data_IF_004720216794
#
_entry.id   IF_004720216794
#
_cell.length_a   1.000
_cell.length_b   1.000
_cell.length_c   1.000
_cell.angle_alpha   90.00
_cell.angle_beta   90.00
_cell.angle_gamma   90.00
#
_symmetry.space_group_name_H-M   'P 1'
#
loop_
_entity.id
_entity.type
_entity.pdbx_description
1 polymer ?
#
# COMPACT_ATOMS: atom_id res chain seq x y z
N UNK A 1 5.98 -20.17 20.11
CA UNK A 1 5.22 -21.89 20.15
C UNK A 1 4.82 -22.57 18.72
N UNK A 2 4.72 -23.56 18.30
CA UNK A 2 5.03 -24.38 16.81
C UNK A 2 3.03 -23.54 16.53
N UNK A 3 2.42 -23.58 17.21
CA UNK A 3 0.94 -23.16 16.87
C UNK A 3 0.36 -21.39 17.20
N UNK A 4 1.64 -20.20 17.25
CA UNK A 4 1.16 -18.50 17.29
C UNK A 4 0.85 -18.77 15.94
N UNK A 5 -0.58 -18.30 15.87
CA UNK A 5 -1.34 -17.74 14.54
C UNK A 5 -0.48 -16.33 14.03
N UNK A 6 0.30 -15.77 14.45
CA UNK A 6 1.36 -14.86 14.02
C UNK A 6 2.47 -15.09 13.97
N UNK A 7 2.65 -16.65 13.82
CA UNK A 7 4.31 -16.94 13.29
C UNK A 7 3.93 -17.80 12.08
N UNK A 8 4.79 -17.76 11.04
CA UNK A 8 4.92 -18.15 9.76
C UNK A 8 6.14 -18.60 9.47
N UNK A 9 6.31 -19.92 8.96
CA UNK A 9 7.86 -19.93 8.17
C UNK A 9 8.24 -19.32 7.44
N UNK A 10 9.71 -19.06 7.49
CA UNK A 10 10.52 -18.08 6.62
C UNK A 10 9.87 -18.33 5.02
N UNK A 11 10.04 -18.87 4.81
CA UNK A 11 9.96 -19.81 3.30
C UNK A 11 8.66 -19.65 3.02
N UNK A 12 7.44 -19.39 3.20
CA UNK A 12 6.26 -19.41 2.75
C UNK A 12 6.36 -17.87 3.15
N UNK A 13 6.69 -16.69 4.08
CA UNK A 13 7.02 -15.58 4.24
C UNK A 13 7.45 -14.85 3.04
N UNK A 14 8.55 -15.41 2.78
CA UNK A 14 9.24 -15.17 1.51
C UNK A 14 8.33 -14.76 0.02
N UNK A 15 8.02 -16.28 -0.49
CA UNK A 15 7.23 -16.50 -1.09
C UNK A 15 5.65 -15.54 -0.97
N UNK A 16 5.01 -15.07 0.26
CA UNK A 16 4.21 -14.42 0.10
C UNK A 16 4.46 -13.17 -0.34
N UNK A 17 5.30 -12.53 0.41
CA UNK A 17 6.34 -11.19 0.36
C UNK A 17 6.75 -10.90 -0.97
N UNK A 18 7.23 -11.81 -1.78
CA UNK A 18 7.39 -11.20 -3.24
C UNK A 18 6.21 -11.38 -3.70
N UNK A 19 5.20 -12.02 -3.77
CA UNK A 19 4.05 -12.32 -4.63
C UNK A 19 3.04 -10.49 -4.27
N UNK A 20 2.75 -10.20 -2.97
CA UNK A 20 2.74 -9.02 -2.67
C UNK A 20 3.38 -7.64 -3.64
N UNK A 21 4.79 -7.88 -3.46
CA UNK A 21 5.14 -6.81 -4.08
C UNK A 21 4.81 -6.68 -5.09
N UNK A 22 5.32 -8.48 -6.44
CA UNK A 22 5.07 -7.96 -7.55
C UNK A 22 3.30 -7.25 -8.03
N UNK A 23 2.67 -7.96 -7.46
CA UNK A 23 1.37 -7.29 -7.20
C UNK A 23 1.13 -5.89 -6.86
N UNK A 24 1.72 -5.43 -6.18
CA UNK A 24 1.75 -4.11 -5.63
C UNK A 24 2.03 -2.92 -6.84
N UNK A 25 3.67 -3.78 -7.34
CA UNK A 25 3.99 -3.21 -8.40
C UNK A 25 3.30 -3.20 -10.04
N UNK A 26 2.52 -3.89 -9.88
CA UNK A 26 2.00 -4.18 -11.12
C UNK A 26 1.21 -3.14 -11.52
N UNK A 27 -0.05 -3.11 -10.46
CA UNK A 27 -1.10 -1.78 -10.02
C UNK A 27 -0.33 -0.53 -10.02
N UNK A 28 0.46 -0.44 -9.89
CA UNK A 28 1.47 0.82 -9.61
C UNK A 28 1.92 1.35 -11.23
N UNK A 29 2.51 0.18 -11.72
CA UNK A 29 2.52 0.69 -13.00
C UNK A 29 1.03 0.74 -14.30
N UNK A 30 0.04 -0.07 -13.52
CA UNK A 30 -1.00 0.46 -14.16
C UNK A 30 -1.57 1.84 -14.33
N UNK A 31 -1.18 2.48 -12.34
CA UNK A 31 -2.13 3.81 -12.37
C UNK A 31 -0.93 4.70 -12.91
N UNK A 32 -0.04 4.34 -13.08
CA UNK A 32 1.20 5.62 -13.63
C UNK A 32 0.85 5.56 -15.21
N UNK A 33 0.49 4.42 -15.84
CA UNK A 33 -0.09 4.64 -17.31
C UNK A 33 -1.09 5.51 -17.04
N UNK A 34 -2.68 5.55 -16.05
CA UNK A 34 -3.68 5.98 -16.31
C UNK A 34 -3.69 7.72 -15.97
N UNK A 35 -2.82 8.01 -14.96
CA UNK A 35 -2.51 8.88 -14.39
C UNK A 35 -1.65 10.08 -14.79
N UNK A 36 -0.56 9.27 -16.15
CA UNK A 36 1.07 9.72 -16.07
C UNK A 36 1.96 9.69 -14.52
N UNK A 37 3.05 10.34 -15.28
CA UNK A 37 3.90 10.42 -13.34
C UNK A 37 3.66 11.30 -12.61
N UNK A 38 2.18 12.09 -12.79
CA UNK A 38 1.62 13.11 -11.98
C UNK A 38 2.33 12.96 -9.92
N UNK A 39 2.44 12.08 -9.72
CA UNK A 39 3.22 11.55 -8.40
C UNK A 39 4.33 12.49 -8.36
N UNK A 40 5.27 13.02 -9.45
CA UNK A 40 6.48 13.50 -9.41
C UNK A 40 6.29 15.07 -9.30
N UNK A 41 5.25 15.79 -9.54
CA UNK A 41 5.12 16.94 -9.66
C UNK A 41 4.63 17.61 -7.72
N UNK A 42 4.22 15.88 -7.32
CA UNK A 42 3.79 16.38 -5.81
C UNK A 42 4.79 16.51 -4.49
N UNK A 43 4.30 17.23 -3.53
CA UNK A 43 5.25 17.34 -2.59
C UNK A 43 5.61 16.40 -2.15
N UNK A 44 6.26 15.94 -0.91
CA UNK A 44 6.78 14.54 0.23
C UNK A 44 5.76 15.22 0.54
N UNK A 45 5.37 16.07 1.74
CA UNK A 45 4.35 16.48 2.32
C UNK A 45 2.80 15.92 1.67
N UNK A 46 2.47 16.00 0.65
CA UNK A 46 1.16 15.60 -0.18
C UNK A 46 1.48 14.09 -0.25
N UNK A 47 2.26 13.46 -0.27
CA UNK A 47 2.02 12.16 -0.55
C UNK A 47 1.86 11.47 1.05
N UNK A 48 2.89 12.31 2.30
CA UNK A 48 2.55 12.15 3.57
C UNK A 48 1.24 11.91 3.75
N UNK A 49 0.31 12.74 3.55
CA UNK A 49 -1.05 13.13 3.82
C UNK A 49 -1.83 11.91 3.06
N UNK A 50 -1.55 11.98 1.95
CA UNK A 50 -2.50 10.43 1.03
C UNK A 50 -2.25 9.52 1.85
N UNK A 51 -0.88 9.05 2.61
CA UNK A 51 -0.38 7.62 3.26
C UNK A 51 -1.83 7.84 4.58
N UNK A 52 -1.26 9.01 5.35
CA UNK A 52 -2.26 8.94 6.35
C UNK A 52 -3.94 9.18 6.20
N UNK A 53 -4.36 9.56 4.84
CA UNK A 53 -5.38 9.54 4.94
C UNK A 53 -6.13 7.90 4.45
N UNK A 54 -5.47 6.77 3.82
CA UNK A 54 -5.22 5.49 3.19
C UNK A 54 -5.22 4.48 4.93
N UNK A 55 -4.57 5.14 6.11
CA UNK A 55 -4.29 5.13 7.30
C UNK A 55 -6.07 5.19 7.96
N UNK A 56 -6.43 6.28 7.96
CA UNK A 56 -7.27 6.82 8.31
C UNK A 56 -8.67 5.88 7.90
N UNK A 57 -8.65 5.52 6.41
CA UNK A 57 -9.89 4.97 5.60
C UNK A 57 -9.66 3.11 6.16
N UNK A 58 -8.85 2.73 6.12
CA UNK A 58 -8.62 1.09 7.01
C UNK A 58 -9.41 1.11 8.40
N UNK A 59 -8.73 2.18 9.42
CA UNK A 59 -9.61 2.53 10.52
C UNK A 59 -10.72 2.49 10.40
N UNK A 60 -11.64 3.20 9.60
CA UNK A 60 -12.68 2.88 9.27
C UNK A 60 -13.41 2.00 8.97
N UNK A 61 -12.68 1.23 7.78
CA UNK A 61 -13.50 0.21 7.21
C UNK A 61 -13.26 -1.51 8.64
N UNK A 62 -12.36 -1.42 9.29
CA UNK A 62 -12.47 -1.76 10.25
C UNK A 62 -13.40 -1.83 11.57
N UNK A 63 -13.58 -0.50 11.94
CA UNK A 63 -14.26 0.20 12.84
C UNK A 63 -15.87 -0.32 12.50
N UNK A 64 -16.19 -0.18 11.07
CA UNK A 64 -17.36 -0.80 10.18
C UNK A 64 -17.43 -2.31 10.01
N UNK A 65 -16.69 -2.87 10.92
CA UNK A 65 -16.82 -4.65 10.41
C UNK A 65 -16.57 -5.09 9.19
N UNK A 66 -16.02 -4.45 8.04
CA UNK A 66 -15.27 -4.41 6.71
C UNK A 66 -16.64 -4.24 5.95
N UNK A 67 -17.71 -3.38 6.50
CA UNK A 67 -19.17 -3.39 5.25
C UNK A 67 -18.34 -1.64 5.49
N UNK A 68 -18.23 -1.78 3.45
CA UNK A 68 -18.15 -0.48 2.33
C UNK A 68 -19.21 -0.15 2.11
N UNK A 69 -19.32 1.05 1.86
CA UNK A 69 -20.29 1.55 0.77
C UNK A 69 -19.31 1.78 -0.40
N UNK A 70 -19.69 0.91 -1.28
CA UNK A 70 -18.83 0.87 -2.66
C UNK A 70 -17.96 1.31 -2.68
N UNK A 71 -16.80 1.23 -1.64
CA UNK A 71 -15.53 1.32 -1.49
C UNK A 71 -14.15 0.53 -1.93
N UNK A 72 -13.44 0.96 -2.32
CA UNK A 72 -11.98 -0.02 -2.57
C UNK A 72 -11.72 -0.56 -0.53
N UNK A 73 -10.94 -1.74 -1.13
CA UNK A 73 -11.07 -3.05 0.34
C UNK A 73 -9.91 -2.36 0.53
N UNK A 74 -9.78 -2.83 2.08
CA UNK A 74 -8.07 -2.67 2.92
C UNK A 74 -7.48 -3.18 2.22
N UNK A 75 -7.17 -3.93 1.60
CA UNK A 75 -6.07 -4.48 -0.03
C UNK A 75 -5.41 -3.52 -0.27
N UNK A 76 -6.39 -2.89 -1.04
CA UNK A 76 -6.26 -1.80 -2.01
C UNK A 76 -5.69 -0.42 -1.33
N UNK A 77 -5.86 -0.15 -0.05
CA UNK A 77 -5.33 0.98 0.43
C UNK A 77 -4.20 0.86 0.94
N UNK A 78 -3.92 -0.38 1.33
CA UNK A 78 -2.03 -0.88 1.99
C UNK A 78 -1.48 -0.88 0.29
N UNK A 79 -1.91 -1.02 -0.53
CA UNK A 79 -1.03 -1.04 -1.86
C UNK A 79 -0.90 0.44 -2.01
N UNK A 80 -1.65 1.58 -2.02
CA UNK A 80 -1.42 2.82 -2.46
C UNK A 80 -0.74 3.23 -0.87
N UNK A 81 -0.18 3.08 0.02
CA UNK A 81 0.05 3.59 0.99
C UNK A 81 1.28 2.63 0.84
N UNK A 82 1.64 1.52 0.32
CA UNK A 82 2.87 1.37 -0.31
C UNK A 82 3.58 2.30 -1.42
N UNK A 83 2.57 2.04 -2.49
CA UNK A 83 2.97 3.35 -3.37
C UNK A 83 3.27 4.25 -3.00
N UNK A 84 2.67 4.82 -2.47
CA UNK A 84 3.35 6.75 -2.31
C UNK A 84 4.56 6.28 -1.34
N UNK A 85 4.69 5.23 -0.07
CA UNK A 85 5.79 5.31 0.33
C UNK A 85 7.11 5.00 -0.77
N UNK A 86 7.33 4.29 -2.05
CA UNK A 86 8.10 4.14 -2.38
C UNK A 86 8.36 5.32 -3.62
N UNK A 87 7.03 6.13 -3.91
CA UNK A 87 7.34 7.48 -4.48
C UNK A 87 8.13 8.42 -3.70
N UNK A 88 7.50 8.64 -2.30
CA UNK A 88 8.14 10.04 -1.26
C UNK A 88 9.75 9.01 -1.16
N UNK A 89 10.42 7.93 -1.17
CA UNK A 89 11.82 7.49 -1.10
C UNK A 89 12.54 7.49 -2.21
N UNK A 90 11.90 8.01 -3.55
CA UNK A 90 12.64 8.09 -4.82
C UNK A 90 12.74 9.76 -4.66
N UNK A 91 11.56 10.54 -4.26
CA UNK A 91 11.53 11.89 -4.21
C UNK A 91 12.70 12.26 -3.66
N UNK A 92 12.68 11.52 -2.26
CA UNK A 92 13.75 11.90 -1.25
C UNK A 92 14.96 11.70 -1.76
N UNK A 93 15.51 11.24 -2.84
CA UNK A 93 16.55 10.83 -3.22
C UNK A 93 17.89 9.87 -2.30
N UNK A 94 16.78 8.82 -1.98
CA UNK A 94 17.24 7.44 -1.25
C UNK A 94 17.57 6.85 -2.65
N UNK A 95 18.57 6.30 -2.59
CA UNK A 95 18.89 5.35 -3.54
C UNK A 95 19.53 3.96 -2.84
#
# INVERSE_FOLDING_TARGET
SETDPNEMPYGEVELQFDAKIEETKNLMFAKNHDYGEAWRDMRISSLTDLILMKVFRVKQIEDNEGQTLASEGVKANYQDMLNYSVFALIKLGVK
#
